data_IF_045886946580
#
_entry.id   IF_045886946580
#
_cell.length_a   1.000
_cell.length_b   1.000
_cell.length_c   1.000
_cell.angle_alpha   90.00
_cell.angle_beta   90.00
_cell.angle_gamma   90.00
#
_symmetry.space_group_name_H-M   'P 1'
#
loop_
_entity.id
_entity.type
_entity.pdbx_description
1 polymer ?
#
# COMPACT_ATOMS: atom_id res chain seq x y z
N UNK A 1 79.87 26.25 -1.28
CA UNK A 1 78.70 25.94 0.00
C UNK A 1 77.41 25.67 -0.35
N UNK A 2 77.40 24.10 -1.13
CA UNK A 2 75.87 23.71 -1.40
C UNK A 2 75.48 22.48 -0.25
N UNK A 3 74.76 23.21 0.15
CA UNK A 3 73.91 21.94 0.67
C UNK A 3 72.78 21.56 0.20
N UNK A 4 72.45 20.46 -0.72
CA UNK A 4 71.47 19.63 -1.00
C UNK A 4 70.35 18.97 -0.06
N UNK A 5 68.99 19.95 0.26
CA UNK A 5 68.31 19.25 1.17
C UNK A 5 67.54 18.15 0.51
N UNK A 6 67.86 17.19 0.90
CA UNK A 6 66.84 15.99 0.02
C UNK A 6 65.98 15.81 1.33
N UNK A 7 64.60 16.02 0.27
CA UNK A 7 63.02 15.75 0.81
C UNK A 7 62.78 14.55 0.93
N UNK A 8 63.28 13.49 1.71
CA UNK A 8 62.39 11.95 1.21
C UNK A 8 61.04 12.03 2.23
N UNK A 9 60.48 11.57 1.48
CA UNK A 9 58.74 11.65 0.85
C UNK A 9 59.01 10.27 1.78
N UNK A 10 58.13 10.29 3.05
CA UNK A 10 57.93 8.96 4.12
C UNK A 10 56.80 8.51 3.42
N UNK A 11 56.68 7.69 2.72
CA UNK A 11 55.60 6.78 1.94
C UNK A 11 54.57 6.51 3.41
N UNK A 12 53.98 7.06 4.04
CA UNK A 12 52.78 6.86 4.57
C UNK A 12 51.75 5.47 3.74
N UNK A 13 52.22 4.35 4.12
CA UNK A 13 51.37 3.39 4.11
C UNK A 13 50.22 3.50 4.86
N UNK A 14 48.92 3.75 4.12
CA UNK A 14 47.86 3.73 4.64
C UNK A 14 47.41 2.02 4.89
N UNK A 15 47.22 1.90 5.82
CA UNK A 15 46.75 0.26 6.05
C UNK A 15 45.30 0.20 5.64
N UNK A 16 44.77 -0.29 5.10
CA UNK A 16 43.62 -0.57 4.71
C UNK A 16 42.74 -1.69 5.38
N UNK A 17 42.02 -1.49 6.33
CA UNK A 17 41.36 -1.80 7.01
C UNK A 17 40.26 -2.92 6.78
N UNK A 18 40.55 -4.18 6.63
CA UNK A 18 39.26 -4.96 5.82
C UNK A 18 38.47 -5.28 6.96
N UNK A 19 36.91 -5.36 6.74
CA UNK A 19 36.15 -6.37 7.67
C UNK A 19 36.49 -7.70 7.70
N UNK A 20 36.20 -8.39 9.06
CA UNK A 20 36.77 -9.56 9.32
C UNK A 20 35.58 -10.97 8.78
N UNK A 21 35.24 -11.56 8.63
CA UNK A 21 34.63 -12.38 8.29
C UNK A 21 33.63 -12.79 9.56
N UNK A 22 34.16 -12.61 10.95
CA UNK A 22 33.27 -12.71 11.96
C UNK A 22 32.44 -11.72 12.22
N UNK A 23 32.84 -10.35 12.11
CA UNK A 23 32.06 -8.82 11.98
C UNK A 23 30.57 -8.95 11.04
N UNK A 24 31.28 -9.18 9.36
CA UNK A 24 30.04 -9.62 8.61
C UNK A 24 29.23 -10.98 9.30
N UNK A 25 29.63 -11.82 9.55
CA UNK A 25 28.45 -13.01 10.60
C UNK A 25 27.71 -12.19 11.54
N UNK A 26 28.22 -11.49 12.09
CA UNK A 26 27.18 -10.74 13.58
C UNK A 26 26.49 -10.21 12.54
N UNK A 27 26.99 -8.90 11.20
CA UNK A 27 26.33 -8.30 11.46
C UNK A 27 25.17 -8.66 10.70
N UNK A 28 24.99 -9.70 9.42
CA UNK A 28 24.03 -10.74 9.22
C UNK A 28 22.89 -10.94 10.02
N UNK A 29 23.33 -11.46 10.87
CA UNK A 29 22.50 -12.20 12.20
C UNK A 29 21.65 -11.11 12.58
N UNK A 30 22.16 -9.90 13.10
CA UNK A 30 21.33 -8.67 13.27
C UNK A 30 20.07 -8.21 13.03
N UNK A 31 20.85 -8.24 11.23
CA UNK A 31 19.44 -7.66 10.22
C UNK A 31 18.68 -8.76 9.87
N UNK A 32 19.21 -9.93 9.90
CA UNK A 32 18.20 -11.37 9.76
C UNK A 32 16.93 -10.99 10.60
N UNK A 33 17.44 -11.19 12.27
CA UNK A 33 16.29 -10.36 13.07
C UNK A 33 15.40 -9.67 12.86
N UNK A 34 15.87 -8.55 12.47
CA UNK A 34 15.31 -6.76 12.12
C UNK A 34 14.36 -7.37 11.17
N UNK A 35 15.00 -7.76 10.19
CA UNK A 35 14.16 -8.46 8.87
C UNK A 35 12.89 -9.25 9.28
N UNK A 36 12.72 -10.12 9.87
CA UNK A 36 11.68 -11.22 9.97
C UNK A 36 10.91 -10.46 10.70
N UNK A 37 10.89 -9.62 11.89
CA UNK A 37 9.66 -8.30 12.09
C UNK A 37 9.22 -7.39 10.98
N UNK A 38 10.30 -6.78 10.38
CA UNK A 38 10.36 -5.58 9.68
C UNK A 38 9.45 -5.87 8.56
N UNK A 39 9.48 -7.33 7.44
CA UNK A 39 8.98 -7.16 6.58
C UNK A 39 7.03 -7.52 6.77
N UNK A 40 6.44 -8.45 7.66
CA UNK A 40 5.79 -8.73 7.39
C UNK A 40 5.02 -7.45 8.14
N UNK A 41 5.40 -6.63 8.83
CA UNK A 41 5.02 -5.37 9.21
C UNK A 41 5.07 -4.26 8.37
N UNK A 42 5.43 -4.33 7.14
CA UNK A 42 5.81 -3.55 5.90
C UNK A 42 4.70 -3.90 5.28
N UNK A 43 4.41 -5.27 5.11
CA UNK A 43 3.22 -5.61 3.77
C UNK A 43 2.06 -5.39 4.52
N UNK A 44 1.82 -5.54 5.75
CA UNK A 44 0.14 -5.30 6.10
C UNK A 44 0.40 -3.93 6.20
N UNK A 45 1.07 -3.01 6.31
CA UNK A 45 1.23 -1.23 5.85
C UNK A 45 0.13 -0.89 4.69
N UNK A 46 1.06 -1.94 4.02
CA UNK A 46 0.85 -1.58 2.12
C UNK A 46 -0.51 -2.11 1.97
N UNK A 47 -1.10 -3.33 2.58
CA UNK A 47 -2.20 -4.10 2.54
C UNK A 47 -3.24 -2.89 2.85
N UNK A 48 -3.02 -2.29 4.17
CA UNK A 48 -3.94 -1.58 4.81
C UNK A 48 -3.89 -0.12 3.71
N UNK A 49 -3.15 0.62 3.56
CA UNK A 49 -3.27 1.46 2.31
C UNK A 49 -3.78 0.76 0.91
N UNK A 50 -3.95 0.42 0.85
CA UNK A 50 -4.42 -0.44 -0.43
C UNK A 50 -6.08 -0.63 -0.01
N UNK A 51 -6.19 -1.05 0.62
CA UNK A 51 -7.38 -1.35 1.63
C UNK A 51 -8.50 0.19 1.59
N UNK A 52 -8.03 0.61 2.45
CA UNK A 52 -8.33 2.22 2.73
C UNK A 52 -8.42 2.78 1.28
N UNK A 53 -8.13 2.98 0.17
CA UNK A 53 -8.45 3.35 -1.05
C UNK A 53 -9.47 2.88 -1.97
N UNK A 54 -9.90 1.42 -1.45
CA UNK A 54 -11.12 1.38 -1.91
C UNK A 54 -12.12 1.13 -0.98
N UNK A 55 -12.12 1.40 -0.16
CA UNK A 55 -13.32 2.35 1.21
C UNK A 55 -13.53 3.44 0.82
N UNK A 56 -12.82 4.45 0.31
CA UNK A 56 -12.49 5.70 0.12
C UNK A 56 -13.65 5.65 -1.19
N UNK A 57 -13.11 4.65 -2.17
CA UNK A 57 -14.07 4.61 -3.71
C UNK A 57 -15.26 4.47 -3.27
N UNK A 58 -15.61 3.64 -2.39
CA UNK A 58 -16.99 2.71 -2.40
C UNK A 58 -17.88 3.99 -1.39
N UNK A 59 -17.92 4.91 -0.55
CA UNK A 59 -18.40 6.02 -0.01
C UNK A 59 -18.16 7.10 -1.02
N UNK A 60 -17.09 7.21 -2.10
CA UNK A 60 -17.30 8.64 -2.91
C UNK A 60 -18.61 7.75 -3.86
N UNK A 61 -18.50 6.60 -4.42
CA UNK A 61 -19.31 5.92 -5.45
C UNK A 61 -21.25 5.69 -4.91
N UNK A 62 -20.95 5.52 -3.06
CA UNK A 62 -22.66 5.78 -2.31
C UNK A 62 -23.03 7.04 -2.51
N UNK A 63 -22.06 8.20 -2.62
CA UNK A 63 -22.77 9.39 -2.42
C UNK A 63 -22.81 9.93 -3.69
N UNK A 64 -22.19 8.86 -4.51
CA UNK A 64 -22.78 9.45 -6.03
C UNK A 64 -24.27 8.68 -6.77
N UNK A 65 -24.60 7.55 -6.11
CA UNK A 65 -25.59 6.57 -6.13
C UNK A 65 -26.83 7.75 -5.50
N UNK A 66 -26.96 7.77 -4.56
CA UNK A 66 -27.96 8.98 -3.41
C UNK A 66 -28.08 10.37 -4.11
N UNK A 67 -27.19 10.79 -4.76
CA UNK A 67 -27.19 11.87 -5.75
C UNK A 67 -28.01 11.49 -7.46
N UNK A 68 -27.67 10.45 -7.65
CA UNK A 68 -28.77 10.08 -8.94
C UNK A 68 -30.13 9.78 -8.40
N UNK A 69 -30.10 8.89 -7.24
CA UNK A 69 -31.44 8.69 -6.15
C UNK A 69 -32.07 10.25 -6.26
N UNK A 70 -31.67 11.02 -6.18
CA UNK A 70 -32.05 12.32 -6.03
C UNK A 70 -32.50 13.06 -6.89
N UNK A 71 -32.35 12.80 -7.85
CA UNK A 71 -33.04 12.80 -9.32
C UNK A 71 -33.27 12.26 -10.02
N UNK A 72 -33.49 11.08 -10.19
CA UNK A 72 -34.59 9.88 -10.58
C UNK A 72 -35.38 9.36 -10.16
N UNK A 73 -35.25 9.51 -8.82
CA UNK A 73 -36.57 8.82 -7.84
C UNK A 73 -36.29 7.26 -7.85
N UNK A 74 -35.36 6.43 -8.49
CA UNK A 74 -34.54 4.87 -9.15
C UNK A 74 -32.51 5.40 -9.22
N UNK A 75 -32.49 4.07 -7.89
CA UNK A 75 -31.09 3.69 -8.59
C UNK A 75 -30.86 2.89 -9.92
N UNK A 76 -31.82 2.59 -10.27
CA UNK A 76 -31.90 1.54 -12.05
C UNK A 76 -31.56 2.98 -13.24
N UNK A 77 -30.42 2.48 -13.92
CA UNK A 77 -29.44 3.39 -14.78
C UNK A 77 -29.18 4.33 -13.72
N UNK A 78 -28.97 3.88 -12.86
CA UNK A 78 -27.59 5.33 -12.45
C UNK A 78 -25.72 4.59 -13.04
N UNK A 79 -25.36 5.04 -13.30
CA UNK A 79 -23.91 5.11 -13.61
C UNK A 79 -22.87 5.62 -12.74
N UNK A 80 -21.85 5.04 -12.47
CA UNK A 80 -20.53 5.37 -11.72
C UNK A 80 -19.79 6.77 -12.47
N UNK A 81 -19.48 7.63 -12.13
CA UNK A 81 -18.27 8.35 -12.74
C UNK A 81 -17.39 8.16 -12.93
N UNK A 82 -16.87 7.51 -11.77
CA UNK A 82 -15.41 6.56 -12.23
C UNK A 82 -15.32 5.41 -11.06
N UNK A 83 -15.34 4.50 -11.96
CA UNK A 83 -15.57 2.88 -11.97
C UNK A 83 -13.82 2.23 -11.00
N UNK A 84 -12.78 3.36 -11.16
CA UNK A 84 -11.77 2.82 -10.40
C UNK A 84 -11.27 3.73 -9.08
N UNK A 85 -10.86 3.36 -7.59
CA UNK A 85 -10.32 4.25 -7.01
C UNK A 85 -9.57 5.63 -6.92
N UNK A 86 -9.23 6.00 -6.18
CA UNK A 86 -8.38 7.56 -6.20
C UNK A 86 -6.72 6.79 -6.31
N UNK A 87 -6.17 5.65 -5.78
CA UNK A 87 -4.95 5.63 -5.98
C UNK A 87 -4.69 4.33 -7.38
N UNK A 88 -5.89 4.29 -8.29
CA UNK A 88 -5.99 2.78 -8.92
C UNK A 88 -5.58 1.82 -8.29
N UNK A 89 -6.26 1.14 -7.45
CA UNK A 89 -6.01 -0.18 -6.18
C UNK A 89 -7.55 -0.90 -6.71
N UNK A 90 -8.25 -0.31 -6.59
CA UNK A 90 -9.10 -1.01 -6.87
C UNK A 90 -10.07 -0.54 -8.16
N UNK A 91 -11.16 -1.92 -8.82
CA UNK A 91 -12.24 -1.00 -9.81
C UNK A 91 -13.33 -0.98 -8.96
N UNK A 92 -14.35 -0.23 -9.27
CA UNK A 92 -15.61 -0.71 -8.35
C UNK A 92 -16.67 -0.51 -9.51
N UNK A 93 -17.75 -1.45 -9.02
CA UNK A 93 -19.04 -2.11 -9.52
C UNK A 93 -20.14 -1.65 -9.25
N UNK A 94 -21.27 -1.63 -9.39
CA UNK A 94 -22.35 -1.16 -8.80
C UNK A 94 -23.60 -2.09 -9.53
N UNK A 95 -24.47 -2.79 -8.58
CA UNK A 95 -25.20 -3.39 -8.66
C UNK A 95 -27.18 -2.91 -8.39
N UNK A 96 -27.72 -2.95 -9.02
CA UNK A 96 -29.37 -2.37 -8.34
C UNK A 96 -30.76 -3.37 -8.07
N UNK A 97 -29.70 -4.45 -7.13
CA UNK A 97 -31.09 -5.19 -6.11
C UNK A 97 -32.09 -4.36 -6.14
N UNK A 98 -33.84 -4.33 -6.36
CA UNK A 98 -34.83 -4.53 -5.80
C UNK A 98 -34.94 -2.81 -5.45
N UNK A 99 -34.06 -2.16 -5.86
CA UNK A 99 -34.42 -0.66 -5.59
C UNK A 99 -33.75 -0.34 -4.54
N UNK A 100 -32.14 -1.05 -4.49
CA UNK A 100 -31.16 -0.55 -3.59
C UNK A 100 -29.87 -0.53 -4.52
N UNK A 101 -28.98 -0.92 -3.95
CA UNK A 101 -27.69 -0.82 -4.80
C UNK A 101 -26.48 -1.59 -4.02
N UNK A 102 -25.59 -2.22 -4.45
CA UNK A 102 -24.35 -2.82 -3.82
C UNK A 102 -23.35 -2.32 -4.29
N UNK A 103 -22.63 -1.97 -4.11
CA UNK A 103 -21.32 -1.12 -4.67
C UNK A 103 -20.05 -2.52 -4.24
N UNK A 104 -19.52 -2.80 -4.71
CA UNK A 104 -18.26 -3.88 -4.77
C UNK A 104 -16.90 -3.57 -5.21
N UNK A 105 -16.25 -3.39 -4.36
CA UNK A 105 -14.86 -3.33 -4.85
C UNK A 105 -13.83 -4.38 -4.66
N UNK A 106 -13.48 -4.40 -6.24
CA UNK A 106 -12.01 -5.73 -6.58
C UNK A 106 -10.55 -4.82 -7.25
N UNK A 107 -10.32 -5.74 -6.41
CA UNK A 107 -8.54 -5.57 -6.34
C UNK A 107 -7.53 -6.68 -6.78
N UNK A 108 -6.79 -6.37 -7.86
CA UNK A 108 -6.06 -7.73 -8.13
C UNK A 108 -4.67 -7.78 -7.11
N UNK A 109 -4.47 -6.73 -6.01
CA UNK A 109 -3.16 -6.68 -5.33
C UNK A 109 -3.74 -7.37 -4.28
N UNK A 110 -2.83 -7.55 -3.16
CA UNK A 110 -2.90 -8.04 -1.89
C UNK A 110 -3.58 -6.48 -0.98
N UNK A 111 -4.75 -6.83 -0.41
CA UNK A 111 -5.04 -5.76 0.76
C UNK A 111 -5.24 -6.61 1.97
N UNK A 112 -4.76 -8.03 2.25
CA UNK A 112 -5.41 -8.56 3.17
C UNK A 112 -6.49 -9.15 3.73
N UNK A 113 -7.32 -8.67 2.88
CA UNK A 113 -8.94 -9.36 2.73
C UNK A 113 -8.88 -10.91 2.41
N UNK A 114 -10.06 -11.59 3.15
CA UNK A 114 -10.78 -12.67 2.29
C UNK A 114 -11.38 -12.52 0.92
N UNK A 115 -11.60 -11.85 0.64
CA UNK A 115 -13.19 -11.26 -0.61
C UNK A 115 -13.26 -9.78 -0.91
N UNK A 116 -13.83 -9.40 -1.97
CA UNK A 116 -14.14 -7.85 -2.54
C UNK A 116 -14.90 -7.23 -1.20
N UNK A 117 -14.50 -5.70 -1.45
CA UNK A 117 -15.25 -5.10 -0.17
C UNK A 117 -16.26 -4.89 -1.24
N UNK A 118 -17.47 -4.99 0.10
CA UNK A 118 -18.57 -4.49 -0.62
C UNK A 118 -19.69 -3.49 0.60
N UNK A 119 -20.33 -2.49 -0.24
CA UNK A 119 -21.11 -1.75 0.41
C UNK A 119 -22.38 -1.01 0.58
N UNK A 120 -23.83 -1.87 0.82
CA UNK A 120 -25.03 -1.22 0.28
C UNK A 120 -25.70 0.21 0.72
N UNK A 121 -26.89 -0.14 0.31
CA UNK A 121 -27.43 1.40 0.59
C UNK A 121 -27.97 1.64 1.78
N UNK A 122 -28.19 0.42 2.71
CA UNK A 122 -27.94 0.45 3.93
C UNK A 122 -26.96 0.55 4.99
N UNK A 123 -26.04 1.18 4.27
CA UNK A 123 -24.69 1.01 4.96
C UNK A 123 -24.31 -0.33 5.74
N UNK A 124 -24.42 -1.49 4.93
CA UNK A 124 -23.64 -2.72 5.30
C UNK A 124 -22.18 -3.10 4.64
N UNK A 125 -21.63 -3.04 5.48
CA UNK A 125 -20.31 -3.03 5.28
C UNK A 125 -19.57 -4.84 5.49
N UNK A 126 -19.09 -5.21 4.38
CA UNK A 126 -18.59 -6.87 4.58
C UNK A 126 -17.35 -6.68 3.58
N UNK A 127 -16.56 -7.75 4.25
CA UNK A 127 -16.39 -8.36 4.77
C UNK A 127 -16.27 -7.20 6.54
N UNK A 128 -16.88 -7.23 7.46
CA UNK A 128 -16.50 -6.45 8.27
C UNK A 128 -15.11 -6.38 8.84
N UNK A 129 -14.15 -7.54 8.65
CA UNK A 129 -12.66 -7.22 9.09
C UNK A 129 -11.85 -6.65 7.89
N UNK A 130 -12.17 -6.05 6.88
CA UNK A 130 -11.65 -5.23 6.01
C UNK A 130 -12.43 -3.86 6.08
N UNK A 131 -12.95 -3.46 7.08
CA UNK A 131 -13.96 -2.11 6.84
C UNK A 131 -12.85 -1.54 8.10
#
# INVERSE_FOLDING_TARGET
>A
MSYVVDCRADHVSKHQRGFTLIELLIAVVIVGIIASIAYPNYTRYVERSVRSDGQTALLQAASEMERCYSRNYTYDGCELEMDTSPNGHYSISSDTPSGGYILTATTQRSDGCPSDITLNARGERLPEACW
#
